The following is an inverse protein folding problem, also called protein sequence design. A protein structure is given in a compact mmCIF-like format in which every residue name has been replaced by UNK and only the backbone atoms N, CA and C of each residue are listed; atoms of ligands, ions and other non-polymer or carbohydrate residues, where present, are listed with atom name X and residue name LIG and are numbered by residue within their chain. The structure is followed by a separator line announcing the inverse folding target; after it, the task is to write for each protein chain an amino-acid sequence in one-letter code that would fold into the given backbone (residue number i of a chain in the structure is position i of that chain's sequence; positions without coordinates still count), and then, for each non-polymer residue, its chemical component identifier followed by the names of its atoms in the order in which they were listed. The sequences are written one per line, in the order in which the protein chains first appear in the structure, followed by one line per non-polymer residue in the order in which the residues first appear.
data_IF_045165461678
#
_entry.id   IF_045165461678
#
_cell.length_a   1.000
_cell.length_b   1.000
_cell.length_c   1.000
_cell.angle_alpha   90.00
_cell.angle_beta   90.00
_cell.angle_gamma   90.00
#
_symmetry.space_group_name_H-M   'P 1'
#
loop_
_entity.id
_entity.type
_entity.pdbx_description
1 polymer ?
#
# COMPACT_ATOMS: atom_id res chain seq x y z
N UNK A 1 0.58 -1.76 9.60
CA UNK A 1 -0.08 -2.39 7.97
C UNK A 1 -1.84 -1.84 7.23
N UNK A 2 -1.95 -1.42 6.59
CA UNK A 2 -3.13 -1.42 5.94
C UNK A 2 -3.27 -2.27 4.71
N UNK A 3 -4.50 -2.61 4.40
CA UNK A 3 -5.19 -3.40 3.48
C UNK A 3 -6.12 -3.41 3.51
N UNK A 4 -7.14 -3.63 1.77
CA UNK A 4 -8.53 -3.68 2.24
C UNK A 4 -9.00 -5.04 2.55
N UNK A 5 -10.46 -5.45 2.26
CA UNK A 5 -11.27 -6.66 2.86
C UNK A 5 -11.18 -7.28 1.97
N UNK A 6 -10.84 -7.09 0.24
CA UNK A 6 -10.92 -7.57 -0.65
C UNK A 6 -9.47 -8.37 -0.64
N UNK A 7 -8.36 -8.19 -0.22
CA UNK A 7 -6.93 -8.51 -0.27
C UNK A 7 -6.66 -9.91 0.94
N UNK A 8 -6.02 -10.68 -0.09
CA UNK A 8 -5.17 -12.00 0.82
C UNK A 8 -3.67 -11.15 0.98
N UNK A 9 -3.19 -11.33 2.48
CA UNK A 9 -1.85 -10.91 2.66
C UNK A 9 -1.23 -12.23 3.37
N UNK A 10 0.32 -12.42 2.81
CA UNK A 10 0.70 -13.41 3.34
C UNK A 10 1.52 -13.03 4.31
N UNK A 11 1.01 -13.05 6.04
CA UNK A 11 1.59 -12.56 6.81
C UNK A 11 3.17 -13.06 7.34
N UNK A 12 3.30 -14.81 7.14
CA UNK A 12 4.65 -14.92 7.33
C UNK A 12 5.40 -14.11 6.43
N UNK A 13 5.38 -13.95 5.16
CA UNK A 13 6.35 -12.80 4.48
C UNK A 13 6.60 -11.71 4.94
N UNK A 14 5.31 -10.97 5.07
CA UNK A 14 5.51 -9.63 5.86
C UNK A 14 6.33 -9.85 7.23
N UNK A 15 6.07 -10.34 8.11
CA UNK A 15 6.87 -10.86 9.38
C UNK A 15 8.41 -11.18 9.26
N UNK A 16 9.19 -12.08 7.93
CA UNK A 16 10.50 -12.07 7.59
C UNK A 16 11.03 -10.42 6.59
N UNK A 17 10.17 -9.74 5.98
CA UNK A 17 10.44 -8.33 5.49
C UNK A 17 10.90 -7.60 6.58
N UNK A 18 9.67 -7.35 7.61
CA UNK A 18 9.91 -6.40 8.72
C UNK A 18 11.00 -6.68 9.32
N UNK A 19 11.45 -8.61 9.76
CA UNK A 19 12.96 -8.76 10.44
C UNK A 19 14.00 -8.02 10.03
N UNK A 20 14.21 -8.75 8.41
CA UNK A 20 14.97 -7.59 7.42
C UNK A 20 15.25 -6.29 7.24
N UNK A 21 14.32 -5.84 7.60
CA UNK A 21 14.30 -4.20 7.49
C UNK A 21 14.70 -4.06 8.65
N UNK A 22 14.28 -4.63 9.64
CA UNK A 22 15.01 -4.11 11.16
C UNK A 22 16.23 -4.22 11.20
N UNK A 23 16.91 -5.59 11.07
CA UNK A 23 18.36 -5.64 10.94
C UNK A 23 19.36 -5.18 9.85
N UNK A 24 18.42 -4.28 8.87
CA UNK A 24 19.16 -3.02 8.07
C UNK A 24 19.15 -1.54 8.59
N UNK A 25 18.77 -1.64 9.60
CA UNK A 25 18.08 -0.05 10.31
C UNK A 25 16.98 0.75 9.63
N UNK A 26 16.40 -0.20 9.12
CA UNK A 26 15.01 1.12 8.11
C UNK A 26 14.15 0.46 9.12
N UNK A 27 14.05 1.37 9.95
CA UNK A 27 12.42 1.32 10.87
C UNK A 27 12.12 2.80 10.56
N UNK A 28 12.79 3.93 10.66
CA UNK A 28 12.40 5.35 10.63
C UNK A 28 11.82 5.93 9.14
N UNK A 29 11.07 6.73 9.07
CA UNK A 29 9.62 7.45 8.01
C UNK A 29 9.70 6.05 6.67
N UNK A 30 9.58 5.51 7.00
CA UNK A 30 9.41 4.13 6.18
C UNK A 30 7.76 3.92 5.82
N UNK A 31 7.81 3.83 4.57
CA UNK A 31 6.42 3.68 3.61
C UNK A 31 6.84 2.32 2.12
N UNK A 32 6.22 0.91 2.79
CA UNK A 32 7.03 0.16 1.91
C UNK A 32 5.25 -0.47 1.26
N UNK A 33 5.33 -0.78 0.25
CA UNK A 33 4.59 -1.44 -0.75
C UNK A 33 4.65 -0.79 -2.07
N UNK A 34 4.02 -1.44 -3.13
CA UNK A 34 3.83 -0.61 -4.15
C UNK A 34 3.84 0.30 -4.78
N UNK A 35 4.44 1.25 -5.52
CA UNK A 35 3.83 2.74 -5.56
C UNK A 35 3.59 2.91 -7.07
N UNK A 36 2.19 3.78 -7.22
CA UNK A 36 1.90 4.28 -8.27
C UNK A 36 2.86 5.50 -8.37
N UNK A 37 3.62 5.78 -9.79
CA UNK A 37 4.27 7.52 -9.30
C UNK A 37 3.54 8.19 -10.80
N UNK A 38 3.40 9.41 -10.64
CA UNK A 38 3.30 10.59 -11.69
C UNK A 38 1.78 10.23 -12.04
N UNK A 39 0.88 9.59 -11.18
CA UNK A 39 -0.90 9.07 -11.96
C UNK A 39 -1.48 10.03 -12.06
N UNK A 40 -2.05 10.40 -13.32
CA UNK A 40 -2.85 10.75 -13.54
C UNK A 40 -4.13 11.45 -12.29
N UNK A 41 -4.47 13.01 -12.38
CA UNK A 41 -5.18 13.43 -12.25
C UNK A 41 -6.64 13.92 -13.19
N UNK A 42 -7.91 13.08 -12.39
CA UNK A 42 -8.95 12.76 -13.38
C UNK A 42 -9.70 13.60 -13.22
N UNK A 43 -10.45 14.68 -13.96
CA UNK A 43 -11.42 15.50 -13.56
C UNK A 43 -12.98 14.80 -14.32
N UNK A 44 -12.86 13.38 -14.08
CA UNK A 44 -14.50 12.86 -14.36
C UNK A 44 -13.94 11.33 -13.87
N UNK A 45 -15.32 10.53 -13.73
CA UNK A 45 -15.84 8.96 -13.23
C UNK A 45 -15.18 9.28 -11.76
N UNK A 46 -15.15 7.83 -11.11
CA UNK A 46 -15.36 7.41 -9.97
C UNK A 46 -14.08 8.19 -9.48
N UNK A 47 -13.05 8.16 -9.86
CA UNK A 47 -11.92 9.20 -9.23
C UNK A 47 -11.74 10.32 -9.63
N UNK A 48 -12.70 10.78 -10.17
CA UNK A 48 -12.58 12.48 -10.35
C UNK A 48 -11.52 13.29 -8.66
N UNK A 49 -11.13 13.97 -9.46
CA UNK A 49 -10.13 14.65 -7.80
C UNK A 49 -10.57 16.13 -8.66
N UNK A 50 -11.19 16.83 -7.81
CA UNK A 50 -11.67 18.29 -8.21
C UNK A 50 -10.93 19.47 -6.94
N UNK A 51 -10.68 18.94 -5.97
CA UNK A 51 -9.95 20.08 -5.05
C UNK A 51 -8.51 19.35 -4.77
N UNK A 52 -7.78 18.92 -6.03
CA UNK A 52 -6.10 19.24 -6.15
C UNK A 52 -5.70 19.63 -7.64
N UNK A 53 -5.21 20.58 -7.46
CA UNK A 53 -4.45 21.49 -8.75
C UNK A 53 -3.45 21.20 -9.14
N UNK A 54 -2.69 20.20 -9.46
CA UNK A 54 -1.68 19.28 -9.82
C UNK A 54 -2.20 18.34 -11.21
N UNK A 55 -1.08 18.01 -12.52
CA UNK A 55 -1.82 17.48 -13.35
C UNK A 55 -1.59 16.15 -12.62
N UNK A 56 -0.40 15.64 -11.70
CA UNK A 56 0.05 14.60 -11.50
C UNK A 56 -0.11 14.13 -9.73
N UNK A 57 -0.61 13.11 -9.21
CA UNK A 57 -0.03 12.75 -7.43
C UNK A 57 1.67 12.63 -7.44
N UNK A 58 1.35 12.89 -6.07
CA UNK A 58 2.97 12.20 -5.40
C UNK A 58 3.00 10.59 -5.90
N UNK A 59 3.97 10.12 -5.20
CA UNK A 59 3.89 9.02 -5.48
C UNK A 59 2.78 8.27 -3.35
N UNK A 60 1.92 7.26 -4.14
CA UNK A 60 1.07 6.78 -3.29
C UNK A 60 0.74 5.33 -3.77
N UNK A 61 0.93 4.46 -2.48
CA UNK A 61 0.88 2.69 -2.51
C UNK A 61 -0.54 2.59 -3.05
N UNK A 62 -0.40 1.47 -3.90
CA UNK A 62 -1.50 0.45 -4.49
C UNK A 62 -2.57 -0.21 -2.92
N UNK A 63 -4.23 -0.14 -3.45
CA UNK A 63 -5.04 -0.62 -2.61
C UNK A 63 -4.40 -1.76 -2.01
N UNK A 64 -4.15 -2.64 -2.37
CA UNK A 64 -3.40 -4.01 -2.14
C UNK A 64 -2.97 -4.29 -0.63
N UNK A 65 -2.37 -3.32 -0.16
CA UNK A 65 -2.16 -2.69 1.11
C UNK A 65 -0.37 -2.17 0.96
N UNK A 66 -0.10 -1.64 2.25
CA UNK A 66 1.58 -0.86 2.47
C UNK A 66 1.95 -1.38 4.01
N UNK A 67 3.05 -0.89 4.17
CA UNK A 67 3.38 -0.83 5.56
C UNK A 67 3.80 0.95 5.81
N UNK A 68 3.69 1.40 6.89
CA UNK A 68 4.00 2.42 7.30
C UNK A 68 4.90 2.67 8.89
N UNK A 69 5.78 2.93 9.26
CA UNK A 69 6.57 2.78 10.37
C UNK A 69 5.32 4.00 11.18
N UNK A 70 5.98 3.58 12.49
CA UNK A 70 5.32 4.55 13.55
C UNK A 70 5.35 5.99 14.41
N UNK A 71 6.54 6.38 13.87
CA UNK A 71 6.52 7.85 13.33
C UNK A 71 5.69 8.41 12.78
N UNK A 72 5.77 7.48 11.59
CA UNK A 72 4.79 8.36 10.30
C UNK A 72 3.08 8.06 10.84
N UNK A 73 2.74 7.08 11.42
CA UNK A 73 1.52 7.02 11.66
C UNK A 73 1.22 8.29 13.21
N UNK A 74 2.18 8.65 13.69
CA UNK A 74 2.10 9.50 15.00
C UNK A 74 2.21 10.84 14.28
N UNK A 75 2.90 10.88 13.57
CA UNK A 75 2.74 11.96 12.46
C UNK A 75 0.88 12.80 11.83
N UNK A 76 0.45 11.47 10.93
CA UNK A 76 -0.67 11.55 10.89
C UNK A 76 -1.80 11.68 11.57
N UNK A 77 -1.84 11.34 12.75
CA UNK A 77 -2.72 11.26 14.18
C UNK A 77 -2.70 12.69 14.38
N UNK A 78 -1.62 13.28 14.48
CA UNK A 78 -1.50 14.37 15.20
C UNK A 78 -2.01 15.61 14.10
N UNK A 79 -1.61 15.36 12.92
CA UNK A 79 -2.18 16.34 11.75
C UNK A 79 -3.26 16.25 11.25
N UNK A 80 -4.42 15.27 11.53
CA UNK A 80 -5.16 14.82 11.16
C UNK A 80 -7.01 15.72 11.35
N UNK A 81 -6.39 16.93 11.91
CA UNK A 81 -7.39 17.74 11.77
C UNK A 81 -6.95 18.60 10.97
N UNK A 82 -6.09 19.25 10.31
CA UNK A 82 -5.38 19.83 9.41
C UNK A 82 -5.34 19.13 8.17
N UNK A 83 -5.72 17.90 7.87
CA UNK A 83 -5.39 17.47 6.82
C UNK A 83 -6.67 17.27 5.78
N UNK A 84 -6.74 17.94 4.55
CA UNK A 84 -7.78 17.56 3.61
C UNK A 84 -8.40 16.64 3.16
N UNK A 85 -9.42 16.00 2.99
CA UNK A 85 -9.62 14.99 2.90
C UNK A 85 -9.95 14.64 0.94
N UNK A 86 -8.84 14.17 0.21
CA UNK A 86 -8.78 13.77 -1.77
C UNK A 86 -9.86 13.01 -1.61
N UNK A 87 -10.11 12.66 -2.96
CA UNK A 87 -10.70 11.44 -3.26
C UNK A 87 -9.62 10.59 -4.10
N UNK A 88 -9.67 9.08 -2.67
CA UNK A 88 -8.98 8.25 -2.50
C UNK A 88 -8.38 8.30 -1.36
N UNK A 89 -8.46 7.56 -0.55
CA UNK A 89 -7.37 7.03 0.57
C UNK A 89 -6.08 7.07 1.07
N UNK A 90 -5.22 6.13 -0.35
CA UNK A 90 -3.95 6.11 -0.97
C UNK A 90 -3.62 7.60 -1.35
N UNK A 91 -4.27 7.61 -2.47
CA UNK A 91 -3.84 9.28 -3.04
C UNK A 91 -3.67 10.60 -1.93
N UNK A 92 -4.54 10.68 -0.83
CA UNK A 92 -4.77 11.42 -0.09
C UNK A 92 -3.18 11.14 0.78
N UNK A 93 -3.19 10.05 1.20
CA UNK A 93 -1.61 9.68 1.81
C UNK A 93 -0.49 10.13 1.37
N UNK A 94 -0.52 9.93 0.10
CA UNK A 94 0.84 10.57 -1.02
C UNK A 94 0.82 12.14 -1.03
N UNK A 95 -0.29 12.79 -0.60
CA UNK A 95 -0.60 14.04 -1.33
C UNK A 95 -0.13 14.42 0.95
N UNK A 96 -0.51 13.67 1.70
CA UNK A 96 -0.10 14.31 3.43
C UNK A 96 1.24 14.16 3.20
N UNK A 97 1.87 13.53 2.97
CA UNK A 97 3.19 12.51 2.77
C UNK A 97 4.51 13.19 2.24
N UNK A 98 3.67 14.20 1.53
CA UNK A 98 4.61 14.58 0.02
C UNK A 98 5.35 15.84 1.03
N UNK A 99 5.33 16.64 1.76
CA UNK A 99 6.34 17.55 2.19
C UNK A 99 6.92 16.80 3.19
N UNK A 100 7.19 15.68 3.15
CA UNK A 100 8.00 15.31 4.27
C UNK A 100 9.22 13.97 4.03
N UNK A 101 10.41 14.14 4.35
CA UNK A 101 11.54 13.14 4.12
C UNK A 101 11.05 11.97 4.41
N UNK A 102 10.39 11.07 3.22
CA UNK A 102 10.16 9.81 3.37
C UNK A 102 10.52 8.89 2.86
N UNK A 103 11.44 7.60 3.55
CA UNK A 103 11.73 6.04 2.33
C UNK A 103 10.73 5.76 2.14
N UNK A 104 10.35 5.85 0.71
CA UNK A 104 9.86 4.70 -0.21
C UNK A 104 10.23 3.74 0.08
N UNK A 105 10.03 2.54 0.07
CA UNK A 105 10.48 1.06 -0.36
C UNK A 105 9.32 0.40 -1.27
N UNK A 106 9.75 0.50 -2.25
CA UNK A 106 9.08 0.12 -3.82
C UNK A 106 9.21 -1.70 -3.64
N UNK A 107 8.11 -2.18 -3.60
CA UNK A 107 7.95 -3.64 -3.42
C UNK A 107 6.97 -3.90 -4.16
N UNK A 108 7.22 -4.80 -5.60
CA UNK A 108 6.30 -4.95 -6.09
C UNK A 108 5.47 -6.85 -5.75
N UNK A 109 5.97 -6.63 -4.45
CA UNK A 109 5.07 -8.29 -4.18
C UNK A 109 3.97 -7.74 -3.27
N UNK A 110 4.05 -6.79 -3.24
CA UNK A 110 2.88 -5.69 -2.71
C UNK A 110 1.98 -5.99 -4.03
N UNK A 111 1.08 -6.65 -4.55
CA UNK A 111 -0.16 -6.56 -5.90
C UNK A 111 -0.92 -5.26 -6.43
N UNK A 112 -0.81 -4.47 -7.16
CA UNK A 112 -1.56 -3.45 -7.56
C UNK A 112 -2.89 -3.86 -8.31
N UNK A 113 -2.70 -5.35 -9.02
CA UNK A 113 -3.77 -6.07 -9.83
C UNK A 113 -3.99 -7.32 -9.35
N UNK A 114 -4.59 -8.15 -9.46
CA UNK A 114 -4.36 -9.47 -9.72
C UNK A 114 -3.35 -10.18 -10.85
N UNK A 115 -2.82 -10.57 -9.97
CA UNK A 115 -1.69 -11.50 -10.97
C UNK A 115 -2.16 -11.96 -12.33
N UNK A 116 -1.73 -11.97 -13.57
CA UNK A 116 -2.36 -12.63 -14.80
C UNK A 116 -1.53 -13.84 -14.42
N UNK A 117 -0.52 -14.11 -14.18
CA UNK A 117 0.41 -15.73 -14.79
C UNK A 117 -0.02 -16.97 -13.30
N UNK A 118 -0.62 -16.16 -12.63
CA UNK A 118 -1.64 -17.02 -11.25
C UNK A 118 -0.89 -16.46 -9.92
N UNK A 119 -0.75 -17.42 -9.18
CA UNK A 119 -0.57 -16.78 -7.55
C UNK A 119 0.67 -17.04 -7.16
N UNK A 120 1.83 -16.56 -6.28
CA UNK A 120 2.95 -16.95 -6.29
C UNK A 120 3.42 -16.56 -5.11
N UNK A 121 3.78 -17.96 -3.68
CA UNK A 121 4.63 -17.79 -2.91
C UNK A 121 5.73 -16.50 -2.14
N UNK A 122 5.89 -15.48 -3.43
CA UNK A 122 6.77 -14.58 -3.22
C UNK A 122 5.58 -13.37 -3.10
N UNK A 123 4.66 -13.30 -3.21
CA UNK A 123 3.57 -12.05 -3.20
C UNK A 123 3.09 -12.21 -1.28
N UNK A 124 3.26 -10.88 -1.47
CA UNK A 124 2.85 -10.42 0.00
C UNK A 124 1.33 -9.71 0.07
N UNK A 125 0.43 -9.33 -0.76
CA UNK A 125 -0.45 -8.94 -1.03
C UNK A 125 -0.89 -9.12 -1.97
N UNK A 126 -2.39 -9.98 -2.45
CA UNK A 126 -3.08 -9.87 -3.80
C UNK A 126 -3.94 -9.23 -3.62
N UNK A 127 -4.74 -8.41 -4.44
CA UNK A 127 -6.03 -7.49 -4.08
C UNK A 127 -7.19 -8.44 -4.79
N UNK A 128 -8.48 -7.63 -4.84
CA UNK A 128 -9.59 -8.01 -5.64
C UNK A 128 -9.75 -9.47 -5.40
N UNK A 129 -10.14 -10.87 -4.49
CA UNK A 129 -10.18 -11.45 -3.84
C UNK A 129 -11.80 -11.60 -3.23
N UNK A 130 -12.60 -12.48 -3.76
CA UNK A 130 -13.34 -13.09 -3.02
C UNK A 130 -13.04 -13.70 -1.63
N UNK A 131 -14.25 -13.66 -0.37
CA UNK A 131 -13.68 -14.42 0.87
C UNK A 131 -13.15 -15.98 0.25
N UNK A 132 -13.65 -16.60 -0.60
CA UNK A 132 -13.15 -18.08 -0.85
C UNK A 132 -12.10 -18.11 -1.46
N UNK A 133 -11.77 -17.13 -2.70
CA UNK A 133 -10.54 -17.26 -3.27
C UNK A 133 -9.50 -16.85 -2.20
N UNK A 134 -9.58 -16.00 -0.88
CA UNK A 134 -8.50 -15.92 -0.06
C UNK A 134 -8.53 -17.03 0.84
N UNK A 135 -8.99 -18.25 0.89
CA UNK A 135 -9.18 -18.97 1.57
C UNK A 135 -8.00 -20.37 0.61
N UNK A 136 -8.59 -20.03 -0.96
CA UNK A 136 -7.83 -21.05 -1.92
C UNK A 136 -6.18 -20.41 -1.89
N UNK A 137 -5.89 -19.59 -2.43
CA UNK A 137 -4.91 -18.74 -2.08
C UNK A 137 -4.41 -19.26 -0.77
N UNK A 138 -4.65 -19.16 0.27
CA UNK A 138 -4.24 -19.64 2.17
C UNK A 138 -3.55 -21.35 1.71
N UNK A 139 -4.89 -22.06 1.13
CA UNK A 139 -4.57 -23.19 1.05
C UNK A 139 -2.96 -23.24 0.07
N UNK A 140 -3.84 -23.39 -1.06
CA UNK A 140 -2.22 -23.32 -2.36
C UNK A 140 -0.44 -22.89 -1.77
N UNK A 141 -0.93 -21.77 -0.57
CA UNK A 141 0.27 -21.48 -0.57
C UNK A 141 0.77 -22.38 1.19
N UNK A 142 0.09 -22.72 1.74
CA UNK A 142 0.38 -23.19 3.16
C UNK A 142 0.72 -24.70 2.55
N UNK A 143 -0.09 -25.43 1.65
CA UNK A 143 0.06 -27.17 0.56
C UNK A 143 1.58 -27.43 0.88
N UNK A 144 2.53 -26.62 0.93
CA UNK A 144 3.99 -27.39 0.62
C UNK A 144 4.48 -26.44 2.25
N UNK A 145 3.72 -26.67 3.26
CA UNK A 145 3.90 -26.61 4.38
C UNK A 145 4.46 -27.98 5.21
#
# INVERSE_FOLDING_TARGET
MKTDDDCYVNVPLVVRKLQQMRSANLTQRVWLGNFRKMWAVYDHGKWAEHNYNALTYPWFACGSGYIISSDIGAYLTSAHPHLHRFQGEDVSMGIWLSPLTIRYIDDESFSCVLPEDGVTNSLVSIPELTGDGMKQVHTELTSDL
#
